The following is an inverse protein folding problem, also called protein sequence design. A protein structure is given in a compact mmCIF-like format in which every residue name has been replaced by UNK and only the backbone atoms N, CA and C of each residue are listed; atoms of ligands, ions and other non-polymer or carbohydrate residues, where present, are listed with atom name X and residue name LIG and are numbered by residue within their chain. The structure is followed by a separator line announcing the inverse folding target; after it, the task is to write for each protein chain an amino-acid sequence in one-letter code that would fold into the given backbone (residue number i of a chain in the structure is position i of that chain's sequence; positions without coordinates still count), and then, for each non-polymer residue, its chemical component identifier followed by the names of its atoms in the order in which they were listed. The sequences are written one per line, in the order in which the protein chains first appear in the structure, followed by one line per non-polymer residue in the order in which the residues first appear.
data_IF_302864023555
#
_entry.id   IF_302864023555
#
_cell.length_a   1.000
_cell.length_b   1.000
_cell.length_c   1.000
_cell.angle_alpha   90.00
_cell.angle_beta   90.00
_cell.angle_gamma   90.00
#
_symmetry.space_group_name_H-M   'P 1'
#
loop_
_entity.id
_entity.type
_entity.pdbx_description
1 polymer ?
#
# COMPACT_ATOMS: atom_id res chain seq x y z
N UNK A 1 -31.29 -27.12 -2.58
CA UNK A 1 -31.71 -26.00 -2.72
C UNK A 1 -31.04 -25.40 -3.62
N UNK A 2 -31.95 -25.18 -4.74
CA UNK A 2 -31.47 -24.76 -6.02
C UNK A 2 -31.14 -23.34 -5.77
N UNK A 3 -30.18 -23.26 -6.64
CA UNK A 3 -29.05 -21.59 -6.30
C UNK A 3 -29.89 -20.93 -6.86
N UNK A 4 -30.09 -19.65 -6.75
CA UNK A 4 -30.81 -18.83 -7.71
C UNK A 4 -30.74 -18.48 -9.17
N UNK A 5 -29.14 -18.90 -9.69
CA UNK A 5 -28.64 -19.42 -10.41
C UNK A 5 -29.43 -20.39 -11.42
N UNK A 6 -30.14 -21.38 -10.77
CA UNK A 6 -30.41 -22.59 -11.65
C UNK A 6 -32.02 -22.10 -11.98
N UNK A 7 -32.45 -21.57 -10.50
CA UNK A 7 -33.74 -21.18 -11.43
C UNK A 7 -33.49 -19.88 -12.32
N UNK A 8 -32.55 -19.12 -12.58
CA UNK A 8 -32.56 -18.15 -13.61
C UNK A 8 -32.44 -18.60 -14.93
N UNK A 9 -31.44 -20.17 -14.95
CA UNK A 9 -30.83 -21.12 -15.99
C UNK A 9 -32.44 -21.41 -16.42
N UNK A 10 -33.02 -22.12 -15.58
CA UNK A 10 -34.24 -22.82 -16.47
C UNK A 10 -35.49 -21.77 -16.46
N UNK A 11 -35.59 -21.01 -16.58
CA UNK A 11 -36.46 -20.07 -16.68
C UNK A 11 -35.92 -19.45 -18.22
N UNK A 12 -34.85 -19.19 -18.34
CA UNK A 12 -33.77 -18.62 -19.49
C UNK A 12 -34.04 -19.89 -20.74
N UNK A 13 -33.89 -21.09 -19.99
CA UNK A 13 -34.11 -22.29 -21.17
C UNK A 13 -35.74 -22.36 -21.36
N UNK A 14 -36.34 -22.32 -20.36
CA UNK A 14 -37.63 -22.30 -21.27
C UNK A 14 -38.45 -21.32 -22.16
N UNK A 15 -38.13 -20.38 -22.02
CA UNK A 15 -37.99 -19.27 -22.88
C UNK A 15 -37.11 -19.56 -24.42
N UNK A 16 -36.05 -20.41 -24.63
CA UNK A 16 -35.23 -20.58 -25.84
C UNK A 16 -35.21 -21.39 -26.67
N UNK A 17 -34.58 -21.25 -27.71
CA UNK A 17 -34.57 -22.48 -28.72
C UNK A 17 -33.67 -23.68 -28.27
N UNK A 18 -33.88 -24.47 -28.65
CA UNK A 18 -32.89 -25.64 -28.44
C UNK A 18 -31.42 -25.52 -28.57
N UNK A 19 -30.69 -24.90 -29.70
CA UNK A 19 -29.82 -24.37 -29.66
C UNK A 19 -29.15 -23.02 -28.76
N UNK A 20 -30.03 -22.45 -28.11
CA UNK A 20 -29.41 -21.37 -27.22
C UNK A 20 -29.61 -22.05 -26.12
N UNK A 21 -30.72 -22.98 -25.68
CA UNK A 21 -30.41 -24.08 -24.64
C UNK A 21 -29.17 -24.51 -24.16
N UNK A 22 -29.02 -24.90 -25.50
CA UNK A 22 -27.80 -26.13 -25.26
C UNK A 22 -26.16 -24.99 -25.22
N UNK A 23 -26.15 -24.10 -25.32
CA UNK A 23 -25.35 -22.92 -25.23
C UNK A 23 -25.34 -22.35 -23.88
N UNK A 24 -26.71 -21.90 -23.47
CA UNK A 24 -26.67 -21.44 -22.07
C UNK A 24 -26.32 -22.84 -21.27
N UNK A 25 -26.53 -23.74 -20.65
CA UNK A 25 -26.14 -25.13 -20.14
C UNK A 25 -24.66 -25.05 -19.72
N UNK A 26 -24.00 -25.41 -21.20
CA UNK A 26 -22.51 -25.10 -21.57
C UNK A 26 -21.86 -23.94 -20.61
N UNK A 27 -22.58 -22.52 -20.68
CA UNK A 27 -21.95 -21.31 -20.13
C UNK A 27 -22.08 -21.58 -18.86
N UNK A 28 -23.28 -22.08 -18.13
CA UNK A 28 -23.44 -22.16 -17.16
C UNK A 28 -22.18 -23.15 -16.29
N UNK A 29 -22.19 -24.55 -17.10
CA UNK A 29 -21.12 -25.69 -16.70
C UNK A 29 -19.67 -24.97 -16.65
N UNK A 30 -19.30 -23.73 -17.19
CA UNK A 30 -17.66 -23.27 -17.91
C UNK A 30 -18.06 -22.25 -16.26
N UNK A 31 -18.77 -21.20 -16.32
CA UNK A 31 -18.70 -20.85 -15.30
C UNK A 31 -18.79 -21.52 -13.88
N UNK A 32 -19.60 -22.52 -13.34
CA UNK A 32 -19.85 -23.15 -12.75
C UNK A 32 -18.56 -23.74 -12.15
N UNK A 33 -17.92 -24.25 -13.03
CA UNK A 33 -15.98 -24.93 -13.14
C UNK A 33 -15.25 -23.55 -12.88
N UNK A 34 -15.47 -22.19 -13.00
CA UNK A 34 -14.99 -21.05 -12.68
C UNK A 34 -14.68 -20.64 -11.03
N UNK A 35 -15.74 -21.30 -10.87
CA UNK A 35 -16.39 -20.56 -9.68
C UNK A 35 -15.81 -22.09 -8.83
N UNK A 36 -15.48 -23.00 -8.74
CA UNK A 36 -15.09 -24.39 -8.18
C UNK A 36 -13.58 -24.39 -8.27
N UNK A 37 -12.57 -23.49 -9.19
CA UNK A 37 -11.49 -23.45 -9.49
C UNK A 37 -11.14 -21.98 -9.48
N UNK A 38 -11.60 -21.35 -8.60
CA UNK A 38 -11.31 -20.01 -8.57
C UNK A 38 -10.22 -19.38 -9.75
N UNK A 39 -11.31 -19.32 -10.72
CA UNK A 39 -11.03 -18.43 -11.93
C UNK A 39 -12.13 -17.29 -11.96
N UNK A 40 -11.09 -16.59 -12.39
CA UNK A 40 -11.78 -14.98 -12.94
C UNK A 40 -13.23 -15.33 -14.28
N UNK A 41 -14.39 -15.09 -13.70
CA UNK A 41 -15.03 -14.90 -14.73
C UNK A 41 -15.03 -13.45 -15.68
N UNK A 42 -14.40 -13.81 -16.78
CA UNK A 42 -13.82 -13.20 -17.98
C UNK A 42 -13.72 -13.52 -19.14
N UNK A 43 -14.62 -11.97 -19.81
CA UNK A 43 -14.90 -12.10 -21.25
C UNK A 43 -14.09 -13.84 -22.17
N UNK A 44 -12.39 -13.12 -22.32
CA UNK A 44 -11.73 -13.67 -22.69
C UNK A 44 -11.72 -15.20 -22.31
N UNK A 45 -11.93 -15.30 -21.00
CA UNK A 45 -11.65 -16.97 -20.23
C UNK A 45 -12.94 -17.65 -20.58
N UNK A 46 -14.07 -17.33 -20.40
CA UNK A 46 -15.09 -17.84 -20.95
C UNK A 46 -15.63 -18.31 -22.59
N UNK A 47 -14.60 -17.18 -23.08
CA UNK A 47 -14.69 -17.69 -24.75
C UNK A 47 -14.02 -18.83 -25.00
N UNK A 48 -12.60 -18.88 -24.11
CA UNK A 48 -11.59 -20.07 -25.23
C UNK A 48 -12.36 -21.03 -24.17
N UNK A 49 -12.88 -21.46 -23.06
CA UNK A 49 -13.49 -22.53 -21.78
C UNK A 49 -14.68 -22.72 -23.55
N UNK A 50 -15.45 -21.85 -23.69
CA UNK A 50 -16.52 -22.55 -24.70
C UNK A 50 -15.49 -22.86 -25.89
N UNK A 51 -14.45 -22.38 -26.39
CA UNK A 51 -14.11 -22.73 -27.85
C UNK A 51 -13.17 -24.34 -27.60
N UNK A 52 -13.01 -24.43 -25.94
CA UNK A 52 -12.76 -25.64 -25.77
C UNK A 52 -13.59 -26.67 -25.52
N UNK A 53 -14.57 -26.98 -25.71
CA UNK A 53 -16.15 -27.25 -26.02
C UNK A 53 -16.47 -26.96 -27.19
N UNK A 54 -15.45 -27.08 -27.84
CA UNK A 54 -16.06 -26.68 -29.83
C UNK A 54 -17.41 -25.76 -29.86
N UNK A 55 -17.27 -25.19 -29.27
CA UNK A 55 -19.04 -23.72 -29.02
C UNK A 55 -18.00 -22.21 -29.33
N UNK A 56 -17.74 -22.35 -30.41
CA UNK A 56 -17.54 -20.74 -31.11
C UNK A 56 -18.76 -19.83 -30.75
N UNK A 57 -18.12 -19.03 -30.09
CA UNK A 57 -19.11 -17.42 -29.96
C UNK A 57 -18.28 -16.49 -29.95
N UNK A 58 -18.59 -15.60 -30.18
CA UNK A 58 -18.04 -14.03 -30.27
C UNK A 58 -18.55 -13.47 -28.55
N UNK A 59 -17.83 -12.54 -28.57
CA UNK A 59 -17.89 -11.35 -27.24
C UNK A 59 -19.06 -11.24 -27.35
N UNK A 60 -19.41 -10.40 -28.78
CA UNK A 60 -20.84 -9.05 -28.59
C UNK A 60 -21.99 -10.28 -28.71
N UNK A 61 -21.90 -11.90 -29.11
CA UNK A 61 -22.91 -12.78 -28.97
C UNK A 61 -23.24 -13.18 -27.42
N UNK A 62 -22.29 -12.79 -26.63
CA UNK A 62 -22.77 -13.33 -25.12
C UNK A 62 -22.86 -11.57 -24.27
N UNK A 63 -22.12 -10.65 -24.82
CA UNK A 63 -22.12 -9.43 -23.78
C UNK A 63 -23.36 -8.43 -24.64
N UNK A 64 -23.84 -9.06 -26.09
CA UNK A 64 -24.50 -7.57 -26.34
C UNK A 64 -26.12 -7.39 -25.56
N UNK A 65 -26.46 -6.01 -24.98
CA UNK A 65 -27.69 -5.82 -24.38
C UNK A 65 -29.14 -6.51 -24.61
N UNK A 66 -29.16 -6.27 -25.99
CA UNK A 66 -30.55 -6.79 -26.61
C UNK A 66 -29.91 -7.59 -27.87
N UNK A 67 -30.79 -8.63 -28.15
CA UNK A 67 -30.76 -9.36 -29.45
C UNK A 67 -31.96 -9.53 -30.10
N UNK A 68 -32.19 -8.81 -31.22
CA UNK A 68 -34.20 -9.27 -32.06
C UNK A 68 -34.88 -8.41 -30.48
N UNK A 69 -34.64 -7.68 -29.88
CA UNK A 69 -35.34 -6.40 -29.43
C UNK A 69 -36.04 -7.43 -27.92
N UNK A 70 -35.53 -8.50 -27.71
CA UNK A 70 -35.31 -9.02 -26.13
C UNK A 70 -34.00 -8.97 -25.49
N UNK A 71 -34.26 -8.63 -24.71
CA UNK A 71 -33.04 -9.47 -23.64
C UNK A 71 -31.70 -10.05 -23.98
N UNK A 72 -30.87 -10.37 -23.89
CA UNK A 72 -29.81 -11.49 -24.38
C UNK A 72 -29.90 -12.41 -23.16
N UNK A 73 -30.29 -13.55 -23.48
CA UNK A 73 -30.40 -14.78 -22.54
C UNK A 73 -28.89 -15.22 -22.16
N UNK A 74 -27.94 -15.03 -22.64
CA UNK A 74 -26.60 -15.37 -22.37
C UNK A 74 -26.14 -14.07 -21.27
N UNK A 75 -26.35 -13.29 -21.68
CA UNK A 75 -25.73 -11.56 -20.69
C UNK A 75 -26.48 -12.08 -19.56
N UNK A 76 -27.85 -12.08 -19.49
CA UNK A 76 -28.54 -12.35 -17.87
C UNK A 76 -28.19 -13.62 -17.08
N UNK A 77 -27.43 -14.40 -18.19
CA UNK A 77 -26.92 -15.51 -17.07
C UNK A 77 -25.77 -14.94 -16.57
N UNK A 78 -24.94 -14.50 -17.56
CA UNK A 78 -23.82 -14.17 -17.08
C UNK A 78 -23.76 -13.31 -15.49
N UNK A 79 -24.38 -11.96 -16.23
CA UNK A 79 -24.51 -11.03 -15.01
C UNK A 79 -25.00 -11.12 -13.79
N UNK A 80 -26.64 -12.60 -13.64
CA UNK A 80 -26.39 -13.27 -12.40
C UNK A 80 -25.36 -13.65 -11.65
N UNK A 81 -24.28 -14.45 -12.58
CA UNK A 81 -22.98 -15.02 -12.23
C UNK A 81 -22.56 -14.05 -11.69
N UNK A 82 -22.41 -12.66 -12.25
CA UNK A 82 -21.02 -11.76 -11.88
C UNK A 82 -22.02 -11.18 -10.66
N UNK A 83 -23.01 -11.29 -10.18
CA UNK A 83 -23.40 -10.67 -8.73
C UNK A 83 -23.49 -11.43 -8.07
N UNK A 84 -23.76 -13.33 -8.38
CA UNK A 84 -23.40 -14.43 -6.86
C UNK A 84 -21.44 -14.31 -6.80
N UNK A 85 -21.07 -14.07 -7.82
CA UNK A 85 -19.62 -14.39 -7.53
C UNK A 85 -19.08 -13.07 -7.05
N UNK A 86 -19.85 -11.98 -6.98
CA UNK A 86 -19.31 -10.76 -6.57
C UNK A 86 -19.89 -10.64 -4.75
N UNK A 87 -20.95 -11.08 -4.77
CA UNK A 87 -21.07 -10.78 -3.20
C UNK A 87 -20.09 -12.21 -2.55
N UNK A 88 -19.90 -13.26 -3.21
CA UNK A 88 -19.02 -14.26 -2.88
C UNK A 88 -17.30 -13.75 -2.59
N UNK A 89 -17.38 -12.67 -2.80
CA UNK A 89 -15.96 -11.50 -3.31
C UNK A 89 -16.18 -10.36 -2.22
N UNK A 90 -17.51 -9.65 -1.84
CA UNK A 90 -17.70 -9.11 -0.75
C UNK A 90 -17.89 -9.38 0.67
N UNK A 91 -18.44 -10.51 0.50
CA UNK A 91 -18.24 -11.75 2.20
C UNK A 91 -17.17 -12.25 2.38
N UNK A 92 -16.20 -12.06 1.44
CA UNK A 92 -14.66 -12.63 1.96
C UNK A 92 -13.96 -11.67 2.25
N UNK A 93 -14.20 -10.23 1.58
CA UNK A 93 -13.39 -8.51 1.48
C UNK A 93 -13.83 -8.68 3.24
N UNK A 94 -14.94 -8.80 4.16
CA UNK A 94 -14.90 -8.05 4.93
C UNK A 94 -14.57 -9.48 6.07
N UNK A 95 -14.15 -10.39 5.87
CA UNK A 95 -13.56 -11.43 6.41
C UNK A 95 -12.05 -11.63 6.51
N UNK A 96 -11.04 -11.33 5.38
CA UNK A 96 -10.05 -11.51 5.96
C UNK A 96 -9.18 -10.36 4.85
N UNK A 97 -9.22 -9.45 5.25
CA UNK A 97 -7.90 -8.27 4.71
C UNK A 97 -6.39 -8.25 5.66
N UNK A 98 -6.19 -9.71 5.99
CA UNK A 98 -4.47 -9.86 6.09
C UNK A 98 -4.37 -10.70 4.86
N UNK A 99 -3.25 -10.24 4.22
CA UNK A 99 -2.96 -11.18 3.22
C UNK A 99 -1.80 -11.76 3.98
N UNK A 100 -1.77 -12.92 4.28
CA UNK A 100 -1.24 -13.95 5.10
C UNK A 100 -0.77 -15.03 3.50
N UNK A 101 0.77 -14.26 3.57
CA UNK A 101 1.31 -15.13 2.07
C UNK A 101 1.79 -16.90 2.80
N UNK A 102 0.63 -17.35 2.34
CA UNK A 102 0.56 -18.76 2.77
C UNK A 102 2.58 -18.92 1.76
N UNK A 103 3.45 -19.28 2.27
CA UNK A 103 4.48 -19.83 1.82
C UNK A 103 4.06 -21.02 1.30
N UNK A 104 3.98 -21.15 -0.29
CA UNK A 104 3.47 -22.86 -0.61
C UNK A 104 4.53 -23.83 -0.08
N UNK A 105 3.68 -24.97 0.66
CA UNK A 105 4.53 -26.00 1.46
C UNK A 105 4.87 -26.69 0.59
N UNK A 106 5.94 -28.09 1.04
CA UNK A 106 6.58 -28.77 -0.04
C UNK A 106 5.80 -29.85 0.06
N UNK A 107 4.43 -30.27 0.76
CA UNK A 107 3.52 -31.05 -0.33
C UNK A 107 2.76 -30.12 -1.19
N UNK A 108 2.29 -29.06 -1.38
CA UNK A 108 2.19 -28.42 -2.31
C UNK A 108 2.93 -28.06 -3.64
N UNK A 109 4.16 -28.37 -3.46
CA UNK A 109 5.30 -28.16 -4.23
C UNK A 109 5.09 -30.08 -5.22
N UNK A 110 5.09 -30.49 -4.12
CA UNK A 110 5.16 -31.99 -4.65
C UNK A 110 3.98 -32.54 -5.36
N UNK A 111 2.90 -31.80 -5.19
CA UNK A 111 1.23 -32.01 -5.93
C UNK A 111 1.31 -31.44 -7.47
N UNK A 112 2.50 -30.69 -7.77
CA UNK A 112 2.62 -30.55 -9.33
C UNK A 112 2.96 -31.41 -10.07
N UNK A 113 2.37 -32.08 -10.54
CA UNK A 113 2.77 -33.12 -11.40
C UNK A 113 3.57 -32.79 -13.20
N UNK A 114 3.38 -31.18 -13.32
CA UNK A 114 3.92 -31.12 -14.23
C UNK A 114 5.58 -30.63 -14.10
N UNK A 115 6.79 -31.06 -14.50
CA UNK A 115 8.16 -30.96 -14.31
C UNK A 115 8.63 -29.63 -14.65
N UNK A 116 7.99 -29.24 -15.80
CA UNK A 116 8.13 -27.80 -16.26
C UNK A 116 7.64 -26.71 -15.31
N UNK A 117 6.07 -26.79 -14.54
CA UNK A 117 5.67 -25.45 -13.89
C UNK A 117 6.41 -26.06 -12.63
N UNK A 118 6.46 -27.16 -12.50
CA UNK A 118 7.71 -27.46 -10.99
C UNK A 118 8.76 -26.42 -11.01
N UNK A 119 9.85 -26.58 -11.82
CA UNK A 119 11.45 -25.87 -12.51
C UNK A 119 10.65 -24.15 -12.56
N UNK A 120 9.41 -23.88 -13.13
CA UNK A 120 8.86 -22.83 -13.19
C UNK A 120 9.00 -22.19 -11.97
N UNK A 121 8.05 -22.58 -11.01
CA UNK A 121 7.93 -22.30 -9.74
C UNK A 121 9.32 -22.29 -8.57
N UNK A 122 10.06 -23.45 -8.82
CA UNK A 122 11.34 -23.39 -8.23
C UNK A 122 12.30 -22.06 -8.83
N UNK A 123 12.09 -21.55 -9.54
CA UNK A 123 13.01 -20.63 -10.58
C UNK A 123 12.38 -19.30 -9.62
N UNK A 124 11.16 -18.95 -9.50
CA UNK A 124 10.42 -17.76 -9.22
C UNK A 124 10.96 -17.91 -7.93
N UNK A 125 10.72 -18.92 -7.11
CA UNK A 125 11.03 -18.74 -5.49
C UNK A 125 12.67 -18.42 -5.23
N UNK A 126 13.37 -18.72 -6.20
CA UNK A 126 14.78 -18.13 -5.76
C UNK A 126 14.81 -16.93 -6.61
N UNK A 127 14.63 -16.53 -7.21
CA UNK A 127 14.18 -14.70 -7.54
C UNK A 127 13.80 -14.09 -6.28
N UNK A 128 12.94 -14.93 -6.16
CA UNK A 128 12.19 -14.64 -4.31
C UNK A 128 13.12 -14.46 -3.49
N UNK A 129 13.90 -15.21 -3.05
CA UNK A 129 14.97 -15.34 -2.14
C UNK A 129 15.94 -14.57 -2.04
N UNK A 130 16.81 -14.42 -3.87
CA UNK A 130 17.18 -13.89 -4.07
C UNK A 130 16.86 -11.80 -3.95
N UNK A 131 15.70 -11.96 -4.30
CA UNK A 131 15.14 -10.54 -3.94
C UNK A 131 15.35 -9.62 -2.64
N UNK A 132 14.78 -10.85 -1.93
CA UNK A 132 14.39 -10.78 0.07
C UNK A 132 16.60 -10.46 0.54
N UNK A 133 17.13 -11.10 -0.41
CA UNK A 133 18.23 -11.05 0.12
C UNK A 133 18.95 -9.52 -0.10
N UNK A 134 18.67 -8.89 -1.48
CA UNK A 134 18.67 -7.92 -1.84
C UNK A 134 17.74 -6.64 -0.65
N UNK A 135 17.31 -6.63 -0.58
CA UNK A 135 16.29 -5.72 0.07
C UNK A 135 16.76 -6.04 1.50
N UNK A 136 17.59 -7.42 2.17
CA UNK A 136 18.37 -7.43 3.32
C UNK A 136 19.39 -6.67 3.06
N UNK A 137 20.36 -6.87 2.20
CA UNK A 137 22.00 -6.11 1.85
C UNK A 137 21.14 -4.25 1.80
N UNK A 138 20.15 -3.88 1.13
CA UNK A 138 19.93 -2.36 1.28
C UNK A 138 19.41 -2.32 2.76
N UNK A 139 18.93 -2.80 3.01
CA UNK A 139 18.67 -2.28 5.19
C UNK A 139 19.89 -2.16 5.62
N UNK A 140 20.84 -2.88 5.38
CA UNK A 140 21.97 -3.15 6.14
C UNK A 140 22.92 -2.11 5.60
N UNK A 141 23.24 -1.77 4.03
CA UNK A 141 24.00 -0.56 3.94
C UNK A 141 23.35 0.75 4.20
N UNK A 142 21.87 0.84 4.55
CA UNK A 142 21.08 1.81 5.16
C UNK A 142 21.52 1.91 6.24
N UNK A 143 21.92 0.57 7.24
CA UNK A 143 22.39 1.13 8.20
C UNK A 143 23.47 0.95 8.95
N UNK A 144 24.80 1.13 7.51
CA UNK A 144 26.10 1.34 7.94
C UNK A 144 26.51 2.81 8.32
N UNK A 145 27.59 2.57 9.32
CA UNK A 145 27.78 4.25 9.54
C UNK A 145 28.08 4.94 8.29
N UNK A 146 27.66 6.44 8.26
CA UNK A 146 28.44 7.41 6.99
C UNK A 146 29.71 7.38 8.34
N UNK A 147 30.57 7.04 7.80
CA UNK A 147 31.64 7.47 7.68
C UNK A 147 32.36 9.10 7.21
N UNK A 148 33.11 9.87 7.71
CA UNK A 148 33.61 11.40 7.16
C UNK A 148 35.03 11.77 8.12
N UNK A 149 35.50 11.47 7.09
CA UNK A 149 37.69 11.65 7.12
C UNK A 149 37.35 13.19 6.77
N UNK A 150 37.46 13.98 8.46
CA UNK A 150 38.30 15.59 8.63
C UNK A 150 38.98 15.40 9.56
N UNK A 151 40.23 16.71 8.96
CA UNK A 151 41.37 16.92 10.03
C UNK A 151 42.07 15.33 10.21
N UNK A 152 42.29 14.26 9.18
CA UNK A 152 43.41 13.28 9.41
C UNK A 152 42.61 12.00 10.48
N UNK A 153 41.67 12.33 10.84
CA UNK A 153 40.40 11.36 11.79
C UNK A 153 39.53 11.00 11.26
N UNK A 154 38.85 9.74 11.64
CA UNK A 154 37.66 9.09 11.29
C UNK A 154 36.71 9.19 11.72
N UNK A 155 35.73 10.00 11.32
CA UNK A 155 34.49 9.86 12.65
C UNK A 155 33.33 8.87 11.95
N UNK A 156 32.64 8.44 12.98
CA UNK A 156 31.17 7.58 12.28
C UNK A 156 30.38 7.95 12.94
N UNK A 157 29.27 7.90 11.94
CA UNK A 157 27.89 8.67 11.90
C UNK A 157 26.86 7.78 12.05
N UNK A 158 25.80 8.09 12.71
CA UNK A 158 24.58 6.48 12.89
C UNK A 158 23.76 6.74 11.35
N UNK A 159 23.53 8.03 11.27
CA UNK A 159 22.50 8.64 10.05
C UNK A 159 22.11 9.63 9.69
N UNK A 160 21.96 10.70 8.63
CA UNK A 160 22.58 12.04 7.90
C UNK A 160 22.46 12.91 9.04
N UNK A 161 21.07 12.82 10.32
CA UNK A 161 20.71 13.98 11.24
C UNK A 161 21.91 14.13 11.95
N UNK A 162 22.54 12.78 11.81
CA UNK A 162 23.62 12.76 12.75
C UNK A 162 25.42 13.34 12.48
N UNK A 163 25.06 13.69 11.36
CA UNK A 163 26.10 14.35 10.42
C UNK A 163 25.67 15.57 10.68
N UNK A 164 24.36 15.80 10.47
CA UNK A 164 23.89 17.55 10.65
C UNK A 164 23.89 17.85 11.94
N UNK A 165 23.82 17.23 12.99
CA UNK A 165 23.94 17.59 14.51
C UNK A 165 25.44 17.40 14.48
N UNK A 166 26.50 16.90 13.91
CA UNK A 166 28.14 16.71 13.64
C UNK A 166 28.26 18.25 13.29
N UNK A 167 28.01 18.92 12.24
CA UNK A 167 28.20 19.73 11.23
C UNK A 167 27.19 20.60 12.25
N UNK A 168 26.49 21.31 13.27
CA UNK A 168 26.22 22.50 13.96
C UNK A 168 26.62 22.34 15.14
N UNK A 169 27.47 21.16 15.48
CA UNK A 169 28.43 20.80 16.26
C UNK A 169 29.73 21.23 15.97
N UNK A 170 29.77 21.77 14.73
CA UNK A 170 31.29 22.23 13.92
C UNK A 170 31.29 23.22 13.30
N UNK A 171 29.79 23.71 13.06
CA UNK A 171 29.81 25.19 13.11
C UNK A 171 30.04 25.58 14.40
N UNK A 172 30.42 25.13 15.52
CA UNK A 172 31.34 25.82 16.15
C UNK A 172 32.70 26.12 15.75
N UNK A 173 32.36 27.27 14.83
CA UNK A 173 33.37 28.43 14.94
C UNK A 173 31.84 29.52 15.49
N UNK A 174 31.73 29.22 16.82
CA UNK A 174 31.18 30.95 17.59
C UNK A 174 32.09 31.29 17.66
N UNK A 175 32.09 32.29 16.48
CA UNK A 175 32.70 33.76 16.71
C UNK A 175 31.45 34.38 17.61
N UNK A 176 32.38 34.15 19.02
CA UNK A 176 31.74 35.00 20.32
C UNK A 176 32.00 36.15 19.84
N UNK A 177 31.82 37.14 19.03
CA UNK A 177 32.32 38.31 18.43
C UNK A 177 30.72 38.73 18.35
N UNK A 178 29.55 38.34 18.97
CA UNK A 178 28.05 38.78 18.44
C UNK A 178 27.20 38.73 19.57
N UNK A 179 27.73 38.56 20.90
CA UNK A 179 27.00 38.39 22.35
C UNK A 179 26.10 40.12 21.86
N UNK A 180 26.30 40.78 21.57
CA UNK A 180 25.23 42.49 21.05
C UNK A 180 24.33 41.64 21.00
N UNK A 181 23.96 40.41 19.61
CA UNK A 181 22.73 40.51 18.72
C UNK A 181 22.26 39.27 19.64
N UNK A 182 22.74 38.50 20.40
CA UNK A 182 21.90 37.49 20.90
C UNK A 182 21.52 38.34 22.41
N UNK A 183 22.17 39.20 23.16
CA UNK A 183 21.80 40.20 24.09
C UNK A 183 20.36 40.37 23.51
N UNK A 184 19.98 41.56 22.08
CA UNK A 184 19.00 42.04 21.86
C UNK A 184 17.29 40.85 21.38
N UNK A 185 17.91 39.76 21.11
CA UNK A 185 17.17 38.68 20.58
C UNK A 185 16.30 38.11 22.21
N UNK A 186 17.33 38.08 23.21
CA UNK A 186 17.11 37.72 24.74
C UNK A 186 16.05 39.02 25.53
N UNK A 187 16.40 39.94 24.83
CA UNK A 187 15.43 40.94 25.67
C UNK A 187 14.15 40.90 24.75
N UNK A 188 14.37 41.37 23.45
CA UNK A 188 13.17 41.08 22.64
C UNK A 188 12.26 39.87 23.04
N UNK A 189 12.62 38.27 23.28
CA UNK A 189 11.81 37.51 24.29
C UNK A 189 11.16 38.04 25.03
N UNK A 190 12.19 38.40 26.13
CA UNK A 190 11.76 38.97 27.31
C UNK A 190 10.81 39.93 27.47
N UNK A 191 10.57 41.04 26.57
CA UNK A 191 9.82 42.29 26.50
C UNK A 191 8.01 41.98 25.96
N UNK A 192 7.88 40.21 25.92
CA UNK A 192 6.97 39.32 25.55
C UNK A 192 6.52 39.41 24.12
N UNK A 193 5.53 38.25 23.76
CA UNK A 193 4.90 38.31 22.85
C UNK A 193 3.36 38.39 23.05
N UNK A 194 2.49 38.70 22.01
CA UNK A 194 0.78 38.98 22.12
C UNK A 194 0.34 38.10 22.90
N UNK A 195 0.92 36.48 22.71
CA UNK A 195 0.48 35.53 23.60
C UNK A 195 1.33 34.74 24.35
N UNK A 196 2.14 35.23 24.85
CA UNK A 196 3.01 34.68 25.40
C UNK A 196 3.19 35.73 27.13
N UNK A 197 3.18 35.59 28.22
CA UNK A 197 3.73 36.32 29.54
C UNK A 197 4.13 35.75 30.56
N UNK A 198 4.86 36.34 31.12
CA UNK A 198 5.83 36.29 32.27
C UNK A 198 4.86 36.07 33.70
N UNK A 199 4.69 34.48 34.28
CA UNK A 199 4.13 35.36 36.00
C UNK A 199 4.86 35.80 36.83
N UNK A 200 4.34 35.92 38.29
CA UNK A 200 4.43 36.57 39.33
C UNK A 200 6.16 35.64 39.51
N UNK A 201 6.11 34.30 39.27
CA UNK A 201 7.28 34.05 39.64
C UNK A 201 8.52 33.42 38.66
N UNK A 202 8.54 33.84 37.59
CA UNK A 202 8.79 34.30 36.58
C UNK A 202 8.61 32.65 35.29
N UNK A 203 7.64 32.08 35.80
CA UNK A 203 7.07 31.10 35.05
C UNK A 203 6.72 31.14 33.42
N UNK A 204 7.11 31.04 32.13
CA UNK A 204 6.46 31.21 30.94
C UNK A 204 5.11 30.53 30.55
N UNK A 205 4.22 31.63 30.71
CA UNK A 205 2.40 31.49 30.75
C UNK A 205 1.72 31.66 29.21
N UNK A 206 1.08 31.10 28.76
CA UNK A 206 0.30 31.24 27.85
C UNK A 206 -0.81 32.12 28.08
N UNK A 207 -0.82 33.15 27.42
CA UNK A 207 -1.98 34.69 27.69
C UNK A 207 -3.20 34.52 27.06
N UNK A 208 -3.13 33.20 25.86
CA UNK A 208 -4.28 33.12 25.04
C UNK A 208 -4.01 31.32 24.53
N UNK A 209 -4.93 31.01 23.90
CA UNK A 209 -5.08 29.54 23.53
C UNK A 209 -4.01 29.97 22.26
N UNK A 210 -2.96 28.79 22.50
CA UNK A 210 -2.17 28.59 21.07
C UNK A 210 -2.46 27.37 20.25
N UNK A 211 -2.22 27.19 19.11
CA UNK A 211 -2.70 26.46 18.08
C UNK A 211 -1.47 25.28 17.69
N UNK A 212 -1.45 24.49 17.29
CA UNK A 212 -0.49 23.40 17.07
C UNK A 212 0.27 24.09 15.93
N UNK A 213 1.55 24.49 16.09
CA UNK A 213 2.27 25.40 14.35
C UNK A 213 2.28 26.92 14.59
N UNK A 214 1.86 27.50 15.71
CA UNK A 214 2.14 28.79 16.09
C UNK A 214 3.64 29.38 16.56
N UNK A 215 4.30 29.65 15.49
CA UNK A 215 5.29 30.67 15.90
C UNK A 215 5.21 31.40 17.54
N UNK A 216 6.15 31.23 18.26
CA UNK A 216 5.99 32.20 19.63
C UNK A 216 7.70 32.41 20.24
N UNK A 217 8.20 32.60 19.21
CA UNK A 217 9.80 33.14 19.18
C UNK A 217 10.06 33.94 17.74
N UNK A 218 10.61 34.70 17.45
CA UNK A 218 11.69 34.83 16.12
C UNK A 218 12.92 33.53 16.00
N UNK A 219 13.01 33.54 14.73
CA UNK A 219 14.09 32.56 14.48
C UNK A 219 15.60 32.91 15.29
N UNK A 220 16.14 32.19 15.41
CA UNK A 220 17.32 32.14 16.60
C UNK A 220 17.61 32.94 17.81
N UNK A 221 16.41 32.56 18.64
CA UNK A 221 16.22 32.40 20.08
C UNK A 221 16.90 31.24 20.49
N UNK A 222 16.73 30.38 20.02
CA UNK A 222 17.76 28.34 20.08
C UNK A 222 19.13 28.72 20.21
N UNK A 223 19.47 29.41 19.59
CA UNK A 223 21.07 29.99 19.56
C UNK A 223 21.11 31.16 20.68
N UNK A 224 20.85 32.07 21.05
CA UNK A 224 21.09 33.04 22.08
C UNK A 224 20.82 31.98 23.06
N UNK A 225 19.90 31.41 23.48
CA UNK A 225 20.00 30.66 24.87
C UNK A 225 21.33 29.31 25.18
N UNK A 226 21.71 28.63 23.89
CA UNK A 226 22.77 27.92 23.92
C UNK A 226 23.78 28.82 24.61
N UNK A 227 24.48 30.13 23.42
CA UNK A 227 25.39 30.78 23.98
C UNK A 227 25.48 31.43 25.26
N UNK A 228 23.93 32.12 26.09
CA UNK A 228 23.95 32.29 27.66
C UNK A 228 24.29 31.05 28.29
N UNK A 229 24.38 29.92 27.63
CA UNK A 229 24.23 28.73 28.90
C UNK A 229 25.52 28.05 28.43
N UNK A 230 26.34 28.27 27.61
CA UNK A 230 27.87 28.32 27.12
C UNK A 230 28.86 29.75 28.10
N UNK A 231 28.12 31.00 28.16
CA UNK A 231 28.59 31.77 28.87
C UNK A 231 28.44 31.49 30.56
N UNK A 232 27.65 31.16 30.96
CA UNK A 232 27.38 30.30 32.24
C UNK A 232 28.24 29.51 33.16
N UNK A 233 28.57 28.19 31.84
CA UNK A 233 29.28 27.40 32.13
C UNK A 233 30.74 27.43 32.15
N UNK A 234 30.86 29.00 32.39
CA UNK A 234 32.32 29.24 31.82
C UNK A 234 33.05 30.13 33.28
#
# INVERSE_FOLDING_TARGET
MPTEIEAVLEGLCAEANNNVEARLRAIHKIIKGFKRNHVDLTAPNLINALGSLGISMSKSSIYNKRVRGKDNPYRVLVDAWHEDINDAKLKRADTNAKCDFTIMTSEDYASIQSDVVKFKIQNMYSELKSARHQINLLKDINALPLIEEKDDTLRFHKDEKSVALSETKSSVDASLNNYEAHIDVLEEFLAGNSKLSFDDEGGLVASKGIRKGDALSDIELQHALIAALDVMKR
#
